data_IF_795619757980
#
_entry.id   IF_795619757980
#
_cell.length_a   1.000
_cell.length_b   1.000
_cell.length_c   1.000
_cell.angle_alpha   90.00
_cell.angle_beta   90.00
_cell.angle_gamma   90.00
#
_symmetry.space_group_name_H-M   'P 1'
#
loop_
_entity.id
_entity.type
_entity.pdbx_description
1 polymer ?
#
# COMPACT_ATOMS: atom_id res chain seq x y z
N UNK A 1 -26.13 5.28 -35.00
CA UNK A 1 -24.68 4.59 -34.95
C UNK A 1 -23.85 5.12 -33.62
N UNK A 2 -24.43 5.01 -32.64
CA UNK A 2 -23.61 5.44 -30.93
C UNK A 2 -23.73 4.48 -29.91
N UNK A 3 -24.00 3.04 -30.20
CA UNK A 3 -23.38 2.15 -29.45
C UNK A 3 -22.10 1.70 -28.93
N UNK A 4 -21.46 1.46 -30.06
CA UNK A 4 -19.60 1.24 -29.33
C UNK A 4 -18.92 2.14 -28.47
N UNK A 5 -19.64 3.26 -28.34
CA UNK A 5 -18.90 4.20 -27.88
C UNK A 5 -18.88 3.94 -26.23
N UNK A 6 -20.00 3.84 -25.71
CA UNK A 6 -20.16 3.78 -24.27
C UNK A 6 -19.78 2.56 -23.76
N UNK A 7 -19.89 1.50 -24.34
CA UNK A 7 -19.61 0.14 -23.66
C UNK A 7 -17.82 0.14 -24.25
N UNK A 8 -17.19 0.89 -25.11
CA UNK A 8 -15.58 0.99 -25.13
C UNK A 8 -15.48 1.47 -23.41
N UNK A 9 -16.07 2.50 -23.75
CA UNK A 9 -15.67 3.74 -21.98
C UNK A 9 -15.65 2.73 -20.96
N UNK A 10 -16.73 2.44 -20.72
CA UNK A 10 -17.15 1.13 -19.79
C UNK A 10 -16.17 0.46 -19.02
N UNK A 11 -15.90 -0.25 -20.81
CA UNK A 11 -14.72 -1.34 -20.70
C UNK A 11 -12.98 -1.03 -19.98
N UNK A 12 -12.91 0.10 -20.99
CA UNK A 12 -11.75 1.40 -20.51
C UNK A 12 -11.73 1.50 -18.99
N UNK A 13 -13.23 2.09 -18.43
CA UNK A 13 -13.12 1.86 -16.91
C UNK A 13 -12.72 1.08 -16.08
N UNK A 14 -13.43 -0.14 -16.19
CA UNK A 14 -13.04 -1.83 -15.61
C UNK A 14 -11.47 -2.14 -15.94
N UNK A 15 -10.99 -1.96 -17.18
CA UNK A 15 -9.71 -2.62 -17.21
C UNK A 15 -8.74 -1.32 -16.37
N UNK A 16 -8.99 0.12 -16.35
CA UNK A 16 -8.40 0.76 -15.52
C UNK A 16 -8.48 0.89 -14.34
N UNK A 17 -9.54 0.62 -13.42
CA UNK A 17 -9.46 -0.27 -12.57
C UNK A 17 -9.12 -1.71 -11.75
N UNK A 18 -9.26 -2.69 -12.80
CA UNK A 18 -8.68 -3.76 -12.19
C UNK A 18 -7.52 -4.09 -12.44
N UNK A 19 -6.32 -3.31 -13.11
CA UNK A 19 -4.83 -3.52 -13.42
C UNK A 19 -4.31 -2.73 -12.48
N UNK A 20 -4.42 -1.35 -11.64
CA UNK A 20 -3.75 -0.78 -10.70
C UNK A 20 -3.94 -1.75 -9.42
N UNK A 21 -5.49 -2.31 -9.30
CA UNK A 21 -5.41 -3.32 -8.06
C UNK A 21 -4.34 -4.90 -7.87
N UNK A 22 -4.20 -5.24 -9.02
CA UNK A 22 -3.76 -5.98 -9.33
C UNK A 22 -1.95 -5.96 -9.22
N UNK A 23 -1.36 -4.80 -9.74
CA UNK A 23 -0.49 -4.55 -9.47
C UNK A 23 0.37 -3.68 -8.33
N UNK A 24 -1.15 -3.16 -7.09
CA UNK A 24 -0.35 -3.42 -6.38
C UNK A 24 -0.43 -4.18 -5.27
N UNK A 25 -1.24 -5.58 -5.85
CA UNK A 25 -1.35 -6.71 -4.78
C UNK A 25 -0.12 -7.49 -5.65
N UNK A 26 0.43 -7.28 -6.72
CA UNK A 26 1.31 -8.31 -7.53
C UNK A 26 3.29 -7.56 -7.01
N UNK A 27 2.89 -6.25 -6.00
CA UNK A 27 4.02 -5.82 -6.18
C UNK A 27 4.36 -6.11 -4.57
N UNK A 28 2.90 -5.89 -4.08
CA UNK A 28 2.90 -6.57 -2.06
C UNK A 28 3.64 -7.64 -2.56
N UNK A 29 3.04 -8.91 -3.03
CA UNK A 29 3.28 -10.19 -3.16
C UNK A 29 5.32 -10.22 -3.72
N UNK A 30 5.69 -9.65 -4.88
CA UNK A 30 6.95 -9.67 -5.49
C UNK A 30 8.20 -9.10 -4.30
N UNK A 31 7.08 -8.05 -3.90
CA UNK A 31 8.22 -7.50 -1.98
C UNK A 31 8.37 -8.95 -1.11
N UNK A 32 7.48 -10.05 -1.50
CA UNK A 32 7.73 -10.70 -0.17
C UNK A 32 8.84 -12.02 -0.38
N UNK A 33 9.36 -12.02 -1.68
CA UNK A 33 10.35 -13.12 -2.11
C UNK A 33 11.88 -12.89 -2.60
N UNK A 34 12.35 -11.45 -1.81
CA UNK A 34 13.35 -11.34 -1.33
C UNK A 34 14.31 -12.43 -0.61
N UNK A 35 15.05 -13.52 -1.23
CA UNK A 35 15.73 -14.68 -0.63
C UNK A 35 16.68 -13.72 0.32
N UNK A 36 16.67 -14.17 1.40
CA UNK A 36 18.08 -13.64 2.36
C UNK A 36 19.41 -14.23 1.83
N UNK A 37 20.06 -12.88 1.50
CA UNK A 37 21.68 -13.53 1.25
C UNK A 37 22.02 -13.93 2.60
N UNK A 38 22.37 -14.98 2.47
CA UNK A 38 23.50 -15.88 3.60
C UNK A 38 24.62 -14.82 3.83
N UNK A 39 24.81 -14.33 4.76
CA UNK A 39 26.04 -13.09 5.09
C UNK A 39 26.87 -14.35 6.39
N UNK A 40 27.12 -15.33 5.91
CA UNK A 40 27.81 -15.67 7.13
C UNK A 40 29.81 -15.26 7.31
N UNK A 41 29.67 -14.51 8.14
CA UNK A 41 31.20 -14.04 8.95
C UNK A 41 31.78 -15.05 9.72
N UNK A 42 32.59 -15.88 8.92
CA UNK A 42 33.59 -16.67 9.94
C UNK A 42 34.49 -15.77 9.96
N UNK A 43 34.85 -15.44 11.14
CA UNK A 43 36.23 -15.62 11.96
C UNK A 43 37.06 -16.50 12.21
N UNK A 44 38.42 -16.29 11.82
CA UNK A 44 39.02 -17.57 12.01
C UNK A 44 39.34 -17.94 13.34
N UNK A 45 38.35 -17.55 14.74
CA UNK A 45 38.38 -17.72 16.01
C UNK A 45 37.48 -18.52 16.41
N UNK A 46 37.55 -19.50 17.32
CA UNK A 46 36.02 -20.44 18.16
C UNK A 46 34.63 -19.99 17.98
N UNK A 47 34.59 -19.15 17.48
CA UNK A 47 33.03 -17.99 17.56
C UNK A 47 32.27 -17.86 16.12
N UNK A 48 31.43 -17.86 15.88
CA UNK A 48 30.90 -17.98 15.04
C UNK A 48 29.45 -16.61 15.36
N UNK A 49 29.01 -15.74 14.16
CA UNK A 49 27.99 -15.12 14.54
C UNK A 49 27.01 -15.31 13.28
N UNK A 50 25.71 -15.72 13.30
CA UNK A 50 24.89 -15.42 12.09
C UNK A 50 23.71 -14.51 12.58
N UNK A 51 23.36 -13.83 11.13
CA UNK A 51 22.56 -13.06 11.08
C UNK A 51 21.60 -13.78 10.29
N UNK A 52 20.40 -13.49 10.41
CA UNK A 52 19.09 -14.73 9.09
C UNK A 52 18.98 -13.28 8.55
N UNK A 53 18.67 -11.93 8.97
CA UNK A 53 18.03 -11.23 8.31
C UNK A 53 18.83 -9.86 8.64
N UNK A 54 19.59 -9.15 7.77
CA UNK A 54 20.50 -7.93 8.04
C UNK A 54 19.35 -6.73 8.06
N UNK A 55 18.28 -7.30 7.29
CA UNK A 55 17.60 -6.05 6.85
C UNK A 55 15.81 -6.00 7.47
N UNK A 56 15.18 -4.96 8.17
CA UNK A 56 14.32 -5.52 8.98
C UNK A 56 13.02 -4.43 8.65
N UNK A 57 12.09 -4.59 8.00
CA UNK A 57 10.97 -3.78 7.72
C UNK A 57 9.88 -3.39 9.08
N UNK A 58 9.76 -2.62 9.65
CA UNK A 58 8.47 -2.28 10.60
C UNK A 58 7.96 -1.23 10.44
N UNK A 59 6.37 -1.48 11.01
CA UNK A 59 5.76 -0.09 10.89
C UNK A 59 5.64 0.40 12.61
N UNK A 60 5.02 1.51 12.50
CA UNK A 60 4.94 2.41 14.14
C UNK A 60 4.27 1.30 14.86
N UNK A 61 5.08 1.23 16.23
CA UNK A 61 3.97 0.38 17.16
C UNK A 61 4.07 -1.08 17.11
N UNK A 62 5.25 -1.62 16.29
CA UNK A 62 4.77 -3.20 16.16
C UNK A 62 5.96 -3.40 16.74
N UNK A 63 6.00 -4.87 17.21
CA UNK A 63 6.95 -5.29 18.04
C UNK A 63 8.01 -6.47 17.16
N UNK A 64 9.40 -6.36 17.13
CA UNK A 64 10.61 -6.50 16.10
C UNK A 64 11.17 -7.58 16.81
N UNK A 65 11.46 -8.53 16.41
CA UNK A 65 12.76 -9.57 16.63
C UNK A 65 13.81 -9.34 15.99
N UNK A 66 15.15 -8.95 16.56
CA UNK A 66 16.56 -8.94 16.35
C UNK A 66 17.21 -10.17 15.90
N UNK A 67 16.97 -10.88 15.24
CA UNK A 67 17.60 -12.24 15.22
C UNK A 67 18.72 -11.87 14.91
N UNK A 68 19.79 -12.78 15.96
CA UNK A 68 21.37 -13.51 15.44
C UNK A 68 21.34 -14.76 15.99
N UNK A 69 22.42 -15.68 16.32
CA UNK A 69 22.80 -17.20 16.95
C UNK A 69 23.92 -16.73 16.69
N UNK A 70 24.96 -17.12 17.70
CA UNK A 70 26.30 -17.36 17.69
C UNK A 70 26.59 -18.77 18.23
N UNK A 71 27.73 -19.38 17.85
CA UNK A 71 28.41 -20.81 18.32
C UNK A 71 29.31 -19.98 18.86
N UNK A 72 29.68 -20.93 20.24
CA UNK A 72 30.63 -20.42 20.79
C UNK A 72 31.23 -21.42 22.47
N UNK A 73 31.80 -22.08 22.75
CA UNK A 73 32.74 -23.13 22.96
C UNK A 73 32.71 -22.42 24.67
N UNK A 74 32.96 -21.27 24.73
CA UNK A 74 33.41 -20.53 25.72
C UNK A 74 31.81 -19.56 26.47
N UNK A 75 32.42 -18.58 27.98
CA UNK A 75 31.78 -17.65 28.16
C UNK A 75 31.64 -16.21 27.26
N UNK A 76 30.05 -15.79 26.52
CA UNK A 76 30.83 -14.57 25.79
C UNK A 76 29.80 -13.63 26.77
N UNK A 77 30.26 -12.27 26.20
CA UNK A 77 29.48 -11.10 26.59
C UNK A 77 29.50 -10.46 25.21
N UNK A 78 27.89 -10.23 24.88
CA UNK A 78 26.88 -9.68 24.39
C UNK A 78 26.16 -8.38 24.73
N UNK A 79 26.97 -7.52 23.48
CA UNK A 79 26.44 -5.88 23.36
C UNK A 79 25.42 -5.87 22.21
N UNK A 80 24.69 -4.88 22.29
CA UNK A 80 24.04 -4.01 21.56
C UNK A 80 24.09 -3.03 21.64
N UNK A 81 24.26 -1.83 20.45
CA UNK A 81 23.85 -0.75 19.86
C UNK A 81 23.27 -0.31 18.80
N UNK A 82 23.07 0.78 19.45
CA UNK A 82 21.61 1.39 18.35
C UNK A 82 22.78 3.01 17.70
N UNK A 83 22.98 2.66 16.38
CA UNK A 83 23.60 3.79 16.01
C UNK A 83 22.56 4.37 14.68
N UNK A 84 22.18 5.65 14.93
CA UNK A 84 21.57 6.73 13.97
C UNK A 84 21.95 7.81 14.05
N UNK A 85 21.07 8.96 13.08
CA UNK A 85 21.87 10.33 13.30
C UNK A 85 21.88 10.94 13.91
N UNK A 86 21.20 10.64 15.39
CA UNK A 86 21.25 11.19 16.83
C UNK A 86 22.64 10.86 17.39
N UNK A 87 23.19 10.05 16.57
CA UNK A 87 24.71 9.48 18.00
C UNK A 87 24.43 7.74 17.91
N UNK A 88 25.01 7.27 19.11
CA UNK A 88 25.08 5.89 19.18
C UNK A 88 24.51 5.47 20.56
N UNK A 89 24.26 4.59 20.97
CA UNK A 89 23.16 4.46 21.82
C UNK A 89 23.32 3.09 22.43
N UNK A 90 24.32 2.89 23.34
CA UNK A 90 23.68 1.46 24.35
C UNK A 90 22.75 1.08 24.84
N UNK A 91 21.96 -0.51 24.05
CA UNK A 91 20.78 -0.81 24.30
C UNK A 91 21.05 -1.70 25.27
N UNK A 92 21.52 -2.35 25.26
CA UNK A 92 21.72 -3.59 26.64
C UNK A 92 22.86 -4.77 26.27
N UNK A 93 23.73 -4.87 27.61
CA UNK A 93 25.00 -5.57 27.69
C UNK A 93 24.39 -7.04 28.58
N UNK A 94 24.77 -8.38 28.38
CA UNK A 94 25.12 -8.95 29.04
C UNK A 94 26.35 -10.17 28.77
N UNK A 95 26.62 -11.20 30.24
CA UNK A 95 27.47 -11.85 29.68
C UNK A 95 26.77 -13.48 29.64
N UNK A 96 26.94 -14.47 29.24
CA UNK A 96 26.28 -15.46 28.93
C UNK A 96 26.02 -16.33 30.15
N UNK A 97 25.02 -16.49 30.92
CA UNK A 97 24.54 -17.43 32.27
C UNK A 97 23.82 -16.05 33.31
N UNK A 98 24.45 -14.37 33.29
CA UNK A 98 24.39 -13.02 34.19
C UNK A 98 23.38 -12.45 33.18
N UNK A 99 22.92 -11.60 35.19
CA UNK A 99 21.83 -10.65 34.54
C UNK A 99 22.06 -9.61 33.50
N UNK A 100 21.24 -9.39 32.40
CA UNK A 100 21.33 -8.25 31.79
C UNK A 100 21.36 -6.87 32.13
N UNK A 101 22.09 -6.07 31.69
CA UNK A 101 22.37 -4.60 31.47
C UNK A 101 21.50 -3.61 30.57
N UNK A 102 20.64 -3.47 30.82
CA UNK A 102 19.44 -3.15 29.93
C UNK A 102 20.02 -1.55 30.56
N UNK A 103 20.04 -0.43 29.32
CA UNK A 103 20.13 1.50 29.48
C UNK A 103 18.43 1.57 29.51
N UNK A 104 18.56 2.43 30.60
CA UNK A 104 17.40 3.30 31.15
C UNK A 104 16.30 3.61 29.80
N UNK A 105 16.92 3.48 28.58
CA UNK A 105 16.05 4.24 27.39
C UNK A 105 15.37 3.21 27.19
N UNK A 106 16.07 2.12 27.06
CA UNK A 106 15.72 1.02 26.89
C UNK A 106 14.83 -0.11 27.75
N UNK A 107 14.86 -0.16 28.93
CA UNK A 107 14.52 -0.92 30.25
C UNK A 107 12.86 -1.72 29.84
N UNK A 108 12.29 -1.22 29.72
CA UNK A 108 10.46 -1.15 29.43
C UNK A 108 10.40 -1.65 28.01
N UNK A 109 11.31 -1.56 27.15
CA UNK A 109 11.25 -2.01 25.50
C UNK A 109 12.13 -2.76 25.01
N UNK A 110 12.86 -4.01 25.55
CA UNK A 110 13.83 -4.51 25.16
C UNK A 110 13.61 -6.12 25.82
N UNK A 111 13.72 -6.74 25.51
CA UNK A 111 13.48 -8.44 25.78
C UNK A 111 14.82 -8.94 25.46
N UNK A 112 15.67 -9.61 26.26
CA UNK A 112 16.79 -10.60 25.46
C UNK A 112 16.46 -11.41 25.74
N UNK A 113 17.29 -12.49 24.44
CA UNK A 113 17.32 -14.16 24.31
C UNK A 113 18.55 -14.71 24.88
N UNK A 114 18.63 -15.41 24.96
CA UNK A 114 19.92 -16.48 25.55
C UNK A 114 20.49 -16.67 24.05
N UNK A 115 20.28 -17.12 23.47
CA UNK A 115 20.66 -16.81 21.50
C UNK A 115 21.50 -15.43 20.98
N UNK A 116 21.08 -14.65 21.87
CA UNK A 116 22.10 -13.16 21.61
C UNK A 116 20.92 -12.45 21.04
N UNK A 117 20.30 -12.64 20.62
CA UNK A 117 18.95 -11.70 19.80
C UNK A 117 17.96 -10.92 21.34
N UNK A 118 17.52 -9.49 20.57
CA UNK A 118 17.10 -9.27 20.98
C UNK A 118 15.49 -8.63 20.65
N UNK A 119 14.59 -8.49 21.08
CA UNK A 119 13.11 -8.17 20.61
C UNK A 119 12.64 -6.59 21.35
N UNK A 120 12.60 -5.95 20.35
CA UNK A 120 12.37 -4.15 20.32
C UNK A 120 10.93 -4.01 20.32
N UNK A 121 10.10 -3.66 21.37
CA UNK A 121 8.93 -3.58 21.59
C UNK A 121 8.25 -1.68 21.36
N UNK A 122 6.95 -2.31 20.49
CA UNK A 122 6.44 -0.47 20.33
C UNK A 122 7.50 0.76 19.59
N UNK A 123 7.88 -0.29 18.41
CA UNK A 123 8.88 0.31 17.64
C UNK A 123 8.28 1.85 16.85
N UNK A 124 9.44 2.60 16.85
CA UNK A 124 8.57 4.05 16.54
C UNK A 124 9.66 4.69 15.09
N UNK A 125 9.25 5.51 14.46
CA UNK A 125 10.61 6.05 13.26
C UNK A 125 11.84 6.41 14.31
N UNK A 126 12.03 6.87 15.25
CA UNK A 126 13.11 6.91 15.63
C UNK A 126 13.94 5.78 16.23
N UNK A 127 13.64 4.80 16.20
CA UNK A 127 14.78 3.55 16.53
C UNK A 127 14.71 3.12 14.54
N UNK A 128 14.44 3.60 14.39
CA UNK A 128 15.29 3.60 12.25
C UNK A 128 16.68 3.80 12.14
N UNK A 129 17.47 3.20 11.91
CA UNK A 129 18.66 3.10 12.39
C UNK A 129 19.61 1.67 12.05
N UNK A 130 20.72 1.54 12.79
CA UNK A 130 21.60 0.30 12.51
C UNK A 130 21.59 -0.33 13.95
N UNK A 131 21.56 -1.42 14.05
CA UNK A 131 21.33 -2.41 15.06
C UNK A 131 22.68 -3.04 14.93
N UNK A 132 23.66 -2.86 15.82
CA UNK A 132 25.03 -3.20 16.18
C UNK A 132 25.02 -4.15 17.23
N UNK A 133 25.13 -5.91 16.59
CA UNK A 133 25.85 -6.56 17.91
C UNK A 133 26.96 -6.93 17.80
N UNK A 134 27.62 -6.94 19.44
CA UNK A 134 28.88 -7.39 19.45
C UNK A 134 29.09 -8.49 20.55
N UNK A 135 30.20 -9.54 20.26
CA UNK A 135 29.88 -10.71 20.69
C UNK A 135 31.80 -10.72 21.13
N UNK A 136 31.71 -10.91 22.35
CA UNK A 136 33.05 -10.66 22.67
C UNK A 136 33.31 -12.35 23.58
N UNK A 137 34.07 -13.24 23.24
CA UNK A 137 34.69 -13.85 23.83
C UNK A 137 35.71 -13.77 24.53
N UNK A 138 35.93 -14.76 25.94
CA UNK A 138 36.67 -13.86 27.26
C UNK A 138 38.28 -14.17 26.36
N UNK A 139 38.54 -15.31 25.75
CA UNK A 139 39.99 -15.65 25.00
C UNK A 139 40.21 -14.36 24.13
N UNK A 140 39.37 -13.17 24.22
CA UNK A 140 39.69 -12.24 23.29
C UNK A 140 39.15 -12.01 21.82
N UNK A 141 38.62 -13.25 21.13
CA UNK A 141 37.75 -13.29 19.99
C UNK A 141 36.55 -12.04 19.90
N UNK A 142 36.59 -11.04 19.18
CA UNK A 142 35.57 -10.22 18.81
C UNK A 142 34.54 -10.47 17.83
N UNK A 143 33.34 -11.01 17.44
CA UNK A 143 32.37 -10.67 16.07
C UNK A 143 31.74 -9.40 16.21
N UNK A 144 31.26 -9.24 15.51
CA UNK A 144 29.96 -8.11 15.25
C UNK A 144 29.14 -8.58 13.97
N UNK A 145 27.92 -7.83 14.05
CA UNK A 145 26.62 -8.53 13.14
C UNK A 145 25.55 -7.16 13.24
N UNK A 146 25.21 -7.05 12.06
CA UNK A 146 24.72 -5.40 12.04
C UNK A 146 23.33 -5.78 11.02
N UNK A 147 22.38 -5.40 11.92
CA UNK A 147 21.04 -5.50 11.30
C UNK A 147 20.88 -3.90 11.09
N UNK A 148 19.83 -3.65 9.66
CA UNK A 148 19.25 -2.17 9.17
C UNK A 148 17.61 -2.55 10.11
N UNK A 149 17.05 -1.47 10.28
CA UNK A 149 15.61 -1.43 10.93
C UNK A 149 15.45 -0.15 9.87
N UNK A 150 13.78 -0.34 9.30
CA UNK A 150 13.33 0.90 8.48
C UNK A 150 12.39 0.68 9.29
N UNK A 151 11.42 1.51 9.85
CA UNK A 151 10.60 2.10 10.01
C UNK A 151 9.36 2.81 9.76
N UNK A 152 8.34 2.47 9.12
CA UNK A 152 7.32 2.88 8.29
C UNK A 152 6.10 3.59 8.88
N UNK A 153 5.73 4.91 8.93
CA UNK A 153 4.61 5.06 9.37
C UNK A 153 3.18 4.69 8.36
N UNK A 154 2.84 3.92 8.69
CA UNK A 154 1.44 4.27 7.69
C UNK A 154 0.19 4.94 7.97
N UNK A 155 0.18 6.35 7.11
CA UNK A 155 -0.25 7.22 6.53
C UNK A 155 -1.57 6.56 6.22
N UNK A 156 -2.99 6.38 6.89
CA UNK A 156 -3.94 6.22 6.45
C UNK A 156 -4.10 7.11 5.52
N UNK A 157 -4.13 8.45 6.04
CA UNK A 157 -4.89 9.45 5.02
C UNK A 157 -4.90 9.61 3.48
N UNK A 158 -3.76 9.22 3.09
CA UNK A 158 -3.69 9.22 1.89
C UNK A 158 -4.46 8.00 1.24
N UNK A 159 -4.95 6.62 1.41
CA UNK A 159 -5.65 5.56 0.97
C UNK A 159 -7.08 6.75 1.00
N UNK A 160 -7.20 6.79 2.20
CA UNK A 160 -8.75 8.18 2.55
C UNK A 160 -8.75 9.19 1.13
N UNK A 161 -8.22 9.66 1.11
CA UNK A 161 -8.71 10.86 0.29
C UNK A 161 -8.41 10.35 -1.37
N UNK A 162 -7.61 9.46 -1.85
CA UNK A 162 -7.63 8.55 -2.90
C UNK A 162 -8.87 7.65 -3.14
N UNK A 163 -9.46 7.13 -1.87
CA UNK A 163 -10.84 6.65 -1.97
C UNK A 163 -11.93 7.37 -2.40
N UNK A 164 -12.01 8.29 -1.74
CA UNK A 164 -12.80 9.74 -1.50
C UNK A 164 -12.91 10.42 -3.07
N UNK A 165 -11.73 10.72 -3.16
CA UNK A 165 -11.53 10.77 -5.10
C UNK A 165 -12.47 10.25 -5.85
N UNK A 166 -11.52 9.01 -6.16
CA UNK A 166 -12.67 7.93 -6.60
C UNK A 166 -14.03 8.09 -6.81
N UNK A 167 -14.50 7.81 -5.36
CA UNK A 167 -15.92 8.10 -5.07
C UNK A 167 -16.68 9.59 -5.85
N UNK A 168 -16.26 10.34 -6.25
CA UNK A 168 -16.30 11.74 -6.36
C UNK A 168 -16.38 11.44 -8.01
N UNK A 169 -15.22 11.00 -8.44
CA UNK A 169 -15.04 11.20 -10.24
C UNK A 169 -16.08 10.22 -10.37
N UNK A 170 -16.59 9.16 -10.22
CA UNK A 170 -17.67 7.65 -10.00
C UNK A 170 -19.02 8.65 -10.27
N UNK A 171 -19.28 9.53 -8.75
CA UNK A 171 -20.95 10.42 -8.70
C UNK A 171 -20.85 11.32 -10.00
N UNK A 172 -19.69 11.71 -10.21
CA UNK A 172 -19.70 12.79 -11.79
C UNK A 172 -20.21 11.91 -13.05
N UNK A 173 -18.92 10.85 -12.81
CA UNK A 173 -19.39 9.64 -14.30
C UNK A 173 -20.62 9.64 -14.46
N UNK A 174 -21.20 9.28 -13.40
CA UNK A 174 -22.75 8.94 -13.83
C UNK A 174 -23.72 10.10 -13.84
N UNK A 175 -24.02 11.13 -13.27
CA UNK A 175 -24.75 12.20 -13.53
C UNK A 175 -23.95 12.64 -15.38
N UNK A 176 -23.01 12.56 -15.75
CA UNK A 176 -23.05 13.01 -17.15
C UNK A 176 -23.30 12.00 -17.62
N UNK A 177 -23.55 10.53 -17.50
CA UNK A 177 -23.91 9.54 -18.51
C UNK A 177 -26.14 10.03 -18.26
N UNK A 178 -26.53 10.32 -17.32
CA UNK A 178 -27.63 10.99 -17.14
C UNK A 178 -28.10 12.05 -17.66
N UNK A 179 -27.47 13.02 -18.00
CA UNK A 179 -27.44 14.06 -18.72
C UNK A 179 -27.36 14.00 -20.02
N UNK A 180 -26.40 12.95 -20.42
CA UNK A 180 -26.17 12.55 -21.54
C UNK A 180 -27.21 11.99 -22.20
N UNK A 181 -27.84 11.06 -22.06
CA UNK A 181 -28.96 10.11 -21.93
C UNK A 181 -30.49 11.52 -21.76
N UNK A 182 -30.67 11.97 -20.55
CA UNK A 182 -31.58 13.06 -21.26
C UNK A 182 -31.97 13.19 -22.59
N UNK A 183 -30.52 14.52 -22.42
CA UNK A 183 -30.07 15.26 -23.98
C UNK A 183 -30.81 14.52 -24.94
N UNK A 184 -30.32 13.54 -25.27
CA UNK A 184 -30.78 12.52 -26.14
C UNK A 184 -32.23 11.79 -26.77
N UNK A 185 -33.02 11.64 -25.15
CA UNK A 185 -34.01 11.43 -25.29
C UNK A 185 -34.99 13.07 -25.81
N UNK A 186 -34.40 14.51 -25.43
CA UNK A 186 -35.42 15.24 -25.64
C UNK A 186 -34.46 15.95 -26.84
N UNK A 187 -33.77 15.53 -27.47
CA UNK A 187 -33.41 15.65 -28.97
C UNK A 187 -34.74 15.21 -29.92
N UNK A 188 -34.47 13.30 -29.35
CA UNK A 188 -35.63 12.24 -30.00
C UNK A 188 -37.61 12.68 -30.40
N UNK A 189 -37.50 13.65 -29.03
CA UNK A 189 -39.24 13.86 -28.96
C UNK A 189 -39.46 15.53 -29.35
N UNK A 190 -38.07 15.98 -29.84
CA UNK A 190 -37.95 17.27 -30.56
C UNK A 190 -38.10 17.12 -31.93
N UNK A 191 -37.23 15.76 -32.63
CA UNK A 191 -37.45 15.57 -34.04
C UNK A 191 -38.61 14.78 -34.57
N UNK A 192 -39.44 14.12 -33.30
CA UNK A 192 -40.43 13.46 -33.27
C UNK A 192 -41.98 14.50 -33.92
N UNK A 193 -41.96 15.17 -33.12
CA UNK A 193 -43.01 16.23 -32.92
C UNK A 193 -42.82 17.12 -34.01
N UNK A 194 -41.10 17.50 -34.81
CA UNK A 194 -40.84 18.25 -36.28
C UNK A 194 -41.37 17.65 -37.16
N UNK A 195 -41.34 16.20 -37.13
CA UNK A 195 -42.00 15.14 -38.46
C UNK A 195 -43.28 15.37 -38.24
N UNK A 196 -44.11 14.86 -37.07
CA UNK A 196 -45.28 15.16 -36.96
C UNK A 196 -46.03 15.92 -37.32
N UNK A 197 -45.61 17.12 -37.17
CA UNK A 197 -45.89 18.61 -37.87
C UNK A 197 -45.98 18.51 -39.02
N UNK A 198 -44.83 17.97 -39.90
CA UNK A 198 -44.96 18.36 -41.30
C UNK A 198 -45.45 17.69 -41.76
N UNK A 199 -45.69 16.53 -41.63
CA UNK A 199 -46.59 15.61 -42.55
C UNK A 199 -48.44 16.17 -42.16
N UNK A 200 -48.69 16.46 -40.94
CA UNK A 200 -49.97 17.13 -41.21
C UNK A 200 -50.08 18.70 -41.68
N UNK A 201 -49.26 19.24 -41.57
CA UNK A 201 -49.23 20.51 -43.18
C UNK A 201 -49.06 19.98 -44.28
N UNK A 202 -48.60 19.03 -44.51
CA UNK A 202 -48.62 18.18 -46.17
C UNK A 202 -50.00 17.72 -46.27
N UNK A 203 -50.62 16.77 -45.42
CA UNK A 203 -52.27 16.83 -45.58
C UNK A 203 -53.18 17.88 -45.42
N UNK A 204 -52.98 18.67 -44.50
CA UNK A 204 -53.91 20.21 -44.51
C UNK A 204 -53.55 21.03 -46.35
N UNK A 205 -52.55 20.74 -46.63
CA UNK A 205 -52.22 21.39 -48.01
C UNK A 205 -52.72 20.34 -49.45
N UNK A 206 -53.34 19.19 -49.05
CA UNK A 206 -53.90 18.35 -49.97
C UNK A 206 -55.59 18.14 -50.40
N UNK A 207 -56.02 18.95 -49.25
CA UNK A 207 -57.51 18.86 -48.69
C UNK A 207 -58.29 19.70 -49.67
N UNK A 208 -58.70 19.48 -50.04
CA UNK A 208 -59.81 20.34 -52.14
C UNK A 208 -60.52 21.49 -51.05
N UNK A 209 -60.85 22.64 -51.28
CA UNK A 209 -61.96 23.48 -50.88
C UNK A 209 -63.47 22.47 -50.84
N UNK A 210 -63.82 22.54 -49.68
CA UNK A 210 -64.90 21.93 -49.21
C UNK A 210 -65.83 22.75 -50.33
N UNK A 211 -66.63 21.96 -51.29
CA UNK A 211 -68.04 22.44 -51.94
C UNK A 211 -68.74 23.31 -51.36
N UNK A 212 -69.07 24.11 -51.61
CA UNK A 212 -69.99 25.15 -50.68
C UNK A 212 -71.58 24.87 -51.17
N UNK A 213 -71.60 23.67 -52.61
CA UNK A 213 -73.15 23.28 -52.70
C UNK A 213 -73.55 22.28 -51.71
N UNK A 214 -73.14 21.29 -50.70
CA UNK A 214 -73.90 20.50 -49.95
C UNK A 214 -74.17 20.84 -48.88
N UNK A 215 -74.41 22.27 -48.35
CA UNK A 215 -75.38 22.71 -47.41
C UNK A 215 -76.90 23.50 -47.75
N UNK A 216 -77.52 23.41 -49.07
CA UNK A 216 -78.55 23.63 -50.18
C UNK A 216 -78.91 22.77 -49.90
N UNK A 217 -78.73 20.99 -49.75
CA UNK A 217 -80.14 20.21 -50.21
C UNK A 217 -80.22 19.29 -48.88
N UNK A 218 -80.85 20.64 -47.76
CA UNK A 218 -81.41 20.27 -46.89
C UNK A 218 -82.80 21.02 -46.22
#
# INVERSE_FOLDING_TARGET
SWFPNCVAIVRLIILMYSLPSLYIMLAVVLHRHSLPNLICFSAQGGVSLFVPQPNINATVTQNILLSVEYACKGVVTIEWKHVSSWGTNKIVEWKSGNYSNVSKTYKDRVNTYENGSIQLLNVGVRDAGYYVVTITEELGTNIYGTIVLSVYEIIYEDLHFVAVFFAFLTAVSAVLVCFMWFCNKSVHLFQNKRHKLKENNSELVERPPGNFMDVLAA
#
